data_IF_962628713378
#
_entry.id   IF_962628713378
#
_cell.length_a   1.000
_cell.length_b   1.000
_cell.length_c   1.000
_cell.angle_alpha   90.00
_cell.angle_beta   90.00
_cell.angle_gamma   90.00
#
_symmetry.space_group_name_H-M   'P 1'
#
loop_
_entity.id
_entity.type
_entity.pdbx_description
1 polymer ?
#
# COMPACT_ATOMS: atom_id res chain seq x y z
N UNK A 1 -15.40 -0.97 16.47
CA UNK A 1 -15.48 -2.14 15.87
C UNK A 1 -13.91 -2.18 15.64
N UNK A 2 -13.12 -2.75 15.81
CA UNK A 2 -11.45 -2.22 16.02
C UNK A 2 -11.06 -2.76 14.65
N UNK A 3 -10.25 -1.86 14.16
CA UNK A 3 -9.79 -2.32 12.15
C UNK A 3 -8.51 -4.00 13.03
N UNK A 4 -8.40 -4.73 11.97
CA UNK A 4 -8.17 -5.94 12.30
C UNK A 4 -6.85 -6.11 11.12
N UNK A 5 -5.93 -6.56 11.89
CA UNK A 5 -4.75 -7.17 11.02
C UNK A 5 -5.20 -8.40 9.92
N UNK A 6 -5.22 -8.72 8.73
CA UNK A 6 -5.58 -9.86 8.26
C UNK A 6 -4.61 -11.16 8.05
N UNK A 7 -3.42 -10.72 8.22
CA UNK A 7 -2.75 -11.77 8.76
C UNK A 7 -2.41 -12.78 9.91
N UNK A 8 -2.97 -12.08 11.08
CA UNK A 8 -3.59 -12.78 12.41
C UNK A 8 -4.52 -13.47 12.53
N UNK A 9 -5.55 -13.84 11.08
CA UNK A 9 -6.88 -14.61 10.80
C UNK A 9 -6.16 -15.72 10.23
N UNK A 10 -6.94 -16.44 10.84
CA UNK A 10 -8.00 -18.07 9.51
C UNK A 10 -8.37 -17.45 8.67
N UNK A 11 -8.20 -18.18 7.67
CA UNK A 11 -9.10 -17.79 6.06
C UNK A 11 -10.56 -17.61 6.47
N UNK A 12 -10.93 -18.49 7.16
CA UNK A 12 -12.32 -18.54 8.04
C UNK A 12 -12.56 -17.28 8.68
N UNK A 13 -12.03 -17.03 9.30
CA UNK A 13 -11.76 -15.63 10.20
C UNK A 13 -12.05 -14.71 9.09
N UNK A 14 -11.16 -14.74 7.88
CA UNK A 14 -11.53 -13.89 7.22
C UNK A 14 -12.48 -13.51 5.63
N UNK A 15 -12.92 -14.53 5.78
CA UNK A 15 -14.42 -15.27 4.75
C UNK A 15 -15.36 -14.55 5.42
N UNK A 16 -15.35 -14.19 7.12
CA UNK A 16 -16.62 -13.78 6.95
C UNK A 16 -16.57 -12.07 6.93
N UNK A 17 -15.38 -11.75 7.44
CA UNK A 17 -15.28 -9.68 6.78
C UNK A 17 -14.61 -9.38 5.38
N UNK A 18 -14.65 -9.63 4.54
CA UNK A 18 -14.47 -9.47 3.44
C UNK A 18 -16.07 -9.85 2.52
N UNK A 19 -15.97 -8.35 2.10
CA UNK A 19 -16.83 -8.05 1.22
C UNK A 19 -16.91 -6.93 0.90
N UNK A 20 -18.35 -6.13 0.50
CA UNK A 20 -18.02 -4.93 -0.13
C UNK A 20 -18.24 -3.79 0.59
N UNK A 21 -18.32 -3.83 1.45
CA UNK A 21 -18.34 -2.93 2.62
C UNK A 21 -17.08 -2.59 3.16
N UNK A 22 -15.77 -3.85 2.61
CA UNK A 22 -14.97 -3.84 3.47
C UNK A 22 -14.18 -2.49 2.80
N UNK A 23 -12.88 -2.02 4.03
CA UNK A 23 -12.11 -1.00 3.37
C UNK A 23 -10.58 -1.94 3.73
N UNK A 24 -10.19 -1.92 2.99
CA UNK A 24 -8.99 -2.45 2.86
C UNK A 24 -7.59 -1.45 3.24
N UNK A 25 -7.10 -1.43 3.89
CA UNK A 25 -5.36 -0.31 3.77
C UNK A 25 -3.89 -1.29 3.31
N UNK A 26 -3.66 -0.98 2.91
CA UNK A 26 -2.29 -1.62 2.48
C UNK A 26 -1.51 -0.81 2.56
N UNK A 27 -0.05 -1.03 3.81
CA UNK A 27 0.71 0.69 3.76
C UNK A 27 1.90 -0.23 2.31
N UNK A 28 2.23 1.10 2.10
CA UNK A 28 3.44 0.56 1.07
C UNK A 28 4.95 1.17 1.69
N UNK A 29 5.40 0.26 1.69
CA UNK A 29 6.89 1.04 2.20
C UNK A 29 8.09 0.36 1.99
N UNK A 30 9.16 1.13 1.37
CA UNK A 30 10.65 0.06 0.58
C UNK A 30 11.28 -0.40 2.22
N UNK A 31 11.57 -1.55 1.72
CA UNK A 31 12.22 -2.08 3.04
C UNK A 31 13.68 -1.98 2.85
N UNK A 32 14.34 -1.74 1.84
CA UNK A 32 15.97 -1.59 1.41
C UNK A 32 15.89 -0.39 0.03
N UNK A 33 16.14 0.60 0.78
CA UNK A 33 16.23 2.00 0.12
C UNK A 33 17.18 2.85 1.07
N UNK A 34 17.87 3.49 0.12
CA UNK A 34 18.81 4.62 0.24
C UNK A 34 17.93 5.95 0.88
N UNK A 35 18.31 6.09 2.21
CA UNK A 35 17.94 7.63 3.03
C UNK A 35 19.35 8.27 3.73
N UNK A 36 19.95 8.74 3.20
CA UNK A 36 21.26 9.51 3.02
C UNK A 36 22.33 8.71 4.47
N UNK A 37 23.12 9.22 4.77
CA UNK A 37 24.66 8.06 5.73
C UNK A 37 24.04 8.22 6.80
N UNK A 38 22.57 8.51 7.33
CA UNK A 38 22.46 8.21 8.90
C UNK A 38 21.23 7.72 8.89
N UNK A 39 20.43 7.07 8.54
CA UNK A 39 19.19 6.58 7.83
C UNK A 39 19.67 5.33 7.52
N UNK A 40 18.68 4.43 8.33
CA UNK A 40 18.53 2.72 8.11
C UNK A 40 17.76 2.45 6.41
N UNK A 41 18.00 1.62 6.30
CA UNK A 41 17.68 1.29 4.66
C UNK A 41 16.08 0.63 4.69
N UNK A 42 15.75 0.58 5.55
CA UNK A 42 14.27 0.19 5.77
C UNK A 42 12.88 1.66 6.77
N UNK A 43 13.56 2.47 6.08
CA UNK A 43 13.54 3.85 6.78
C UNK A 43 11.51 3.82 6.35
N UNK A 44 11.78 3.60 5.16
CA UNK A 44 9.90 3.89 4.56
C UNK A 44 9.31 2.93 5.28
N UNK A 45 10.06 1.61 5.23
CA UNK A 45 8.79 0.75 5.76
C UNK A 45 8.66 0.47 7.38
N UNK A 46 9.54 1.49 8.01
CA UNK A 46 9.21 1.76 9.62
C UNK A 46 7.67 2.90 9.40
N UNK A 47 7.94 4.08 8.66
CA UNK A 47 7.22 4.95 8.63
C UNK A 47 5.70 4.63 7.60
N UNK A 48 5.81 3.21 7.10
CA UNK A 48 4.54 2.62 6.66
C UNK A 48 3.67 2.24 7.58
N UNK A 49 4.54 0.86 8.34
CA UNK A 49 4.15 0.39 9.67
C UNK A 49 3.40 1.51 10.48
N UNK A 50 4.28 2.56 10.81
CA UNK A 50 3.78 3.58 12.16
C UNK A 50 2.16 4.04 11.75
N UNK A 51 2.32 4.94 10.26
CA UNK A 51 1.49 5.26 9.93
C UNK A 51 0.37 4.33 9.92
N UNK A 52 0.31 3.04 9.20
CA UNK A 52 -0.60 2.47 8.96
C UNK A 52 -1.62 2.22 10.53
N UNK A 53 -0.72 1.56 11.85
CA UNK A 53 -1.25 1.68 13.05
C UNK A 53 -1.95 2.30 13.94
N UNK A 54 -1.77 4.11 13.12
CA UNK A 54 -1.95 4.91 13.33
C UNK A 54 -3.27 5.61 12.86
N UNK A 55 -3.82 5.21 11.45
CA UNK A 55 -4.76 5.07 10.47
C UNK A 55 -5.76 3.89 11.25
N UNK A 56 -5.30 2.65 11.68
CA UNK A 56 -5.79 1.67 11.74
C UNK A 56 -6.46 1.61 13.56
N UNK A 57 -6.60 2.81 14.07
CA UNK A 57 -6.71 3.19 15.50
C UNK A 57 -8.35 4.71 15.77
N UNK A 58 -7.93 5.32 14.39
CA UNK A 58 -9.07 6.46 13.94
C UNK A 58 -10.22 5.46 13.02
N UNK A 59 -9.90 4.73 12.11
CA UNK A 59 -10.50 4.58 10.71
C UNK A 59 -10.63 3.01 11.27
N UNK A 60 -11.81 2.13 10.49
CA UNK A 60 -11.87 1.01 10.82
C UNK A 60 -11.18 0.40 9.07
N UNK A 61 -10.90 -0.72 9.81
CA UNK A 61 -10.36 -0.50 8.27
C UNK A 61 -9.83 -2.34 8.39
N UNK A 62 -9.56 -3.23 7.28
CA UNK A 62 -8.35 -4.35 7.63
C UNK A 62 -7.11 -4.33 7.19
N UNK A 63 -6.36 -4.16 7.71
CA UNK A 63 -5.04 -4.11 7.34
C UNK A 63 -4.32 -5.05 6.76
N UNK A 64 -3.74 -5.37 5.68
CA UNK A 64 -3.19 -5.76 4.95
C UNK A 64 -1.47 -5.64 5.20
N UNK A 65 -0.85 -6.81 5.26
CA UNK A 65 0.67 -6.84 4.86
C UNK A 65 1.05 -5.72 4.04
N UNK A 66 2.02 -4.96 4.92
CA UNK A 66 3.19 -3.89 3.84
C UNK A 66 3.87 -4.49 2.57
N UNK A 67 3.28 -3.51 1.40
CA UNK A 67 4.28 -4.20 0.54
C UNK A 67 5.80 -3.64 0.39
N UNK A 68 6.66 -4.52 0.38
CA UNK A 68 8.13 -4.45 0.98
C UNK A 68 8.79 -3.33 -0.33
N UNK A 69 8.51 -3.92 -1.60
CA UNK A 69 9.08 -3.53 -2.54
C UNK A 69 8.58 -2.92 -3.41
N UNK A 70 9.58 -1.77 -4.10
CA UNK A 70 7.99 -1.15 -5.22
C UNK A 70 9.20 -0.67 -6.21
N UNK A 71 9.13 0.31 -7.06
CA UNK A 71 9.78 1.47 -7.67
C UNK A 71 10.04 2.43 -7.47
N UNK A 72 11.90 2.53 -7.43
CA UNK A 72 12.58 3.19 -7.10
C UNK A 72 14.17 3.47 -7.56
N UNK A 73 13.59 3.99 -9.07
CA UNK A 73 15.13 3.99 -10.05
C UNK A 73 15.85 5.36 -9.71
N UNK A 74 15.27 6.22 -9.12
CA UNK A 74 16.92 7.11 -8.77
C UNK A 74 17.50 6.44 -7.26
N UNK A 75 17.14 5.21 -6.92
CA UNK A 75 18.52 5.20 -5.44
C UNK A 75 19.70 4.12 -6.20
N UNK A 76 19.26 3.18 -7.24
CA UNK A 76 20.19 2.40 -7.45
C UNK A 76 21.69 2.79 -7.56
N UNK A 77 22.05 3.58 -7.56
CA UNK A 77 23.28 3.95 -7.20
C UNK A 77 24.20 3.68 -5.66
N UNK A 78 23.02 3.43 -4.67
CA UNK A 78 23.45 3.37 -3.71
C UNK A 78 23.08 2.06 -2.99
N UNK A 79 24.15 1.56 -2.84
CA UNK A 79 24.39 -0.28 -2.30
C UNK A 79 23.30 -0.52 -1.38
N UNK A 80 22.56 -1.64 -1.49
CA UNK A 80 21.57 -1.60 -0.72
C UNK A 80 20.64 -1.49 -1.03
N UNK A 81 19.96 -0.32 -1.85
CA UNK A 81 18.90 0.07 -2.40
C UNK A 81 18.17 -1.25 -3.61
N UNK A 82 16.61 -1.49 -3.42
CA UNK A 82 16.28 -2.74 -4.30
C UNK A 82 14.84 -1.68 -5.19
N UNK A 83 14.81 -1.28 -6.72
CA UNK A 83 13.96 -1.18 -7.45
C UNK A 83 13.58 -2.82 -8.19
N UNK A 84 12.37 -2.55 -7.94
CA UNK A 84 11.79 -3.30 -9.46
C UNK A 84 11.10 -2.66 -10.36
N UNK A 85 11.24 -3.10 -11.85
CA UNK A 85 10.24 -2.14 -12.85
C UNK A 85 8.96 -1.57 -12.78
N UNK A 86 8.86 -0.69 -12.98
CA UNK A 86 7.56 0.43 -12.94
C UNK A 86 6.65 -0.63 -13.75
N UNK A 87 6.69 -1.77 -14.58
CA UNK A 87 5.64 -2.50 -15.29
C UNK A 87 4.94 -3.49 -14.04
N UNK A 88 6.13 -4.17 -13.64
CA UNK A 88 6.48 -5.32 -12.15
C UNK A 88 5.98 -4.93 -11.17
N UNK A 89 5.98 -3.54 -10.49
CA UNK A 89 5.15 -2.86 -9.34
C UNK A 89 3.41 -2.42 -9.56
N UNK A 90 3.33 -2.37 -10.97
CA UNK A 90 2.10 -1.95 -11.52
C UNK A 90 1.12 -3.27 -11.33
N UNK A 91 1.84 -4.35 -12.11
CA UNK A 91 1.01 -6.05 -12.20
C UNK A 91 0.49 -5.80 -10.55
N UNK A 92 2.01 -5.95 -9.94
CA UNK A 92 2.00 -6.35 -8.18
C UNK A 92 0.77 -6.06 -7.41
N UNK A 93 0.65 -4.39 -7.37
CA UNK A 93 -0.90 -4.12 -7.05
C UNK A 93 -2.32 -4.26 -7.47
N UNK A 94 -1.95 -4.43 -8.82
CA UNK A 94 -3.33 -5.06 -9.40
C UNK A 94 -3.45 -6.25 -9.12
N UNK A 95 -2.68 -7.51 -9.04
CA UNK A 95 -3.03 -8.88 -8.67
C UNK A 95 -3.34 -9.22 -7.43
N UNK A 96 -2.91 -8.00 -6.37
CA UNK A 96 -3.25 -7.90 -5.23
C UNK A 96 -4.43 -7.44 -5.19
N UNK A 97 -4.78 -6.67 -5.86
CA UNK A 97 -6.17 -5.72 -5.45
C UNK A 97 -7.21 -7.16 -5.79
N UNK A 98 -7.14 -7.30 -7.04
CA UNK A 98 -7.54 -8.24 -8.19
C UNK A 98 -8.00 -9.56 -7.05
N UNK A 99 -7.57 -10.17 -6.49
CA UNK A 99 -7.02 -11.21 -5.33
C UNK A 99 -8.20 -11.30 -4.18
N UNK A 100 -8.19 -9.74 -3.54
CA UNK A 100 -8.81 -9.21 -2.52
C UNK A 100 -10.71 -9.16 -3.66
N UNK A 101 -10.77 -8.55 -4.44
CA UNK A 101 -11.86 -8.43 -5.29
C UNK A 101 -12.48 -9.81 -5.60
N UNK A 102 -11.62 -10.70 -5.32
CA UNK A 102 -12.42 -12.03 -6.01
C UNK A 102 -13.29 -12.48 -4.42
N UNK A 103 -12.74 -12.32 -3.07
CA UNK A 103 -13.62 -11.98 -2.00
C UNK A 103 -14.38 -11.15 -1.78
N UNK A 104 -14.74 -10.17 -2.82
CA UNK A 104 -16.00 -8.95 -3.10
C UNK A 104 -15.79 -7.69 -2.11
N UNK A 105 -14.51 -7.58 -2.18
CA UNK A 105 -13.34 -6.25 -1.76
C UNK A 105 -13.86 -5.28 -2.80
N UNK A 106 -14.14 -4.34 -2.79
CA UNK A 106 -14.15 -3.13 -4.22
C UNK A 106 -13.71 -2.04 -3.44
N UNK A 107 -13.04 -1.28 -2.30
CA UNK A 107 -12.38 -0.16 -1.69
C UNK A 107 -11.06 -0.64 -1.10
N UNK A 108 -10.31 -0.47 -1.70
CA UNK A 108 -8.86 -0.42 -1.36
C UNK A 108 -7.88 1.13 -1.01
N UNK A 109 -7.23 1.02 -0.60
CA UNK A 109 -6.57 2.09 0.19
C UNK A 109 -4.81 1.70 0.51
N UNK A 110 -4.04 2.20 -0.54
CA UNK A 110 -2.86 2.05 -0.49
C UNK A 110 -2.00 3.24 0.21
N UNK A 111 -1.41 3.14 1.22
CA UNK A 111 -1.10 4.34 2.40
C UNK A 111 0.44 3.86 1.95
N UNK A 112 0.92 4.94 0.63
CA UNK A 112 1.50 5.16 -0.09
C UNK A 112 3.23 6.10 0.69
N UNK A 113 4.53 5.72 0.94
CA UNK A 113 5.28 6.83 1.50
C UNK A 113 6.13 6.98 0.39
N UNK A 114 6.10 6.93 -0.94
CA UNK A 114 7.28 7.30 -1.98
C UNK A 114 6.73 8.05 -2.70
N UNK A 115 7.33 8.92 -3.96
CA UNK A 115 7.21 9.89 -4.72
C UNK A 115 7.22 8.80 -6.35
N UNK A 116 7.76 8.30 -6.24
CA UNK A 116 8.35 7.41 -7.23
C UNK A 116 7.16 6.43 -7.41
N UNK A 117 6.69 5.61 -6.38
CA UNK A 117 5.89 4.86 -6.62
C UNK A 117 4.12 5.30 -7.44
N UNK A 118 4.05 6.83 -7.45
CA UNK A 118 3.05 7.34 -7.59
C UNK A 118 2.62 7.22 -8.94
N UNK A 119 3.16 6.93 -9.89
CA UNK A 119 2.98 6.99 -11.39
C UNK A 119 2.37 5.68 -11.70
N UNK A 120 3.27 3.99 -11.05
CA UNK A 120 2.51 2.72 -11.05
C UNK A 120 1.26 2.70 -10.36
N UNK A 121 0.88 3.54 -9.31
CA UNK A 121 -0.20 3.67 -8.65
C UNK A 121 -1.75 4.26 -9.30
N UNK A 122 -0.99 5.30 -9.83
CA UNK A 122 -2.43 5.90 -11.12
C UNK A 122 -2.85 5.18 -12.00
N UNK A 123 -1.31 4.55 -13.06
CA UNK A 123 -1.75 3.10 -14.16
C UNK A 123 -2.96 2.33 -13.58
N UNK A 124 -2.32 1.63 -12.30
CA UNK A 124 -2.70 0.51 -11.71
C UNK A 124 -4.86 1.21 -11.56
N UNK A 125 -4.83 1.99 -10.50
CA UNK A 125 -6.25 3.06 -10.04
C UNK A 125 -6.80 2.37 -11.31
N UNK A 126 -6.32 3.50 -12.46
CA UNK A 126 -7.08 3.96 -13.60
C UNK A 126 -7.59 2.11 -14.21
N UNK A 127 -6.50 1.27 -14.72
CA UNK A 127 -7.14 -0.01 -14.74
C UNK A 127 -7.87 -0.50 -13.89
N UNK A 128 -7.77 -1.10 -12.80
CA UNK A 128 -8.49 -1.31 -11.49
C UNK A 128 -10.29 -0.89 -11.33
N UNK A 129 -10.42 0.63 -11.66
CA UNK A 129 -11.53 1.39 -11.66
C UNK A 129 -12.31 0.71 -13.22
N UNK A 130 -11.97 0.42 -14.43
CA UNK A 130 -12.53 -0.20 -15.42
C UNK A 130 -13.17 -1.93 -14.71
N UNK A 131 -12.97 -2.12 -13.92
CA UNK A 131 -13.34 -3.52 -12.85
C UNK A 131 -14.00 -3.35 -12.09
N UNK A 132 -14.52 -2.13 -11.78
CA UNK A 132 -15.35 -1.27 -10.26
C UNK A 132 -14.31 -2.18 -9.11
N UNK A 133 -13.27 -1.72 -9.15
CA UNK A 133 -12.14 -1.87 -7.98
C UNK A 133 -11.96 -0.43 -7.83
N UNK A 134 -12.32 0.36 -6.93
CA UNK A 134 -11.75 1.42 -6.29
C UNK A 134 -10.38 1.56 -5.30
N UNK A 135 -9.25 1.95 -6.49
CA UNK A 135 -8.39 1.83 -5.81
C UNK A 135 -7.73 3.55 -5.10
N UNK A 136 -7.69 3.82 -4.40
CA UNK A 136 -7.12 5.34 -4.11
C UNK A 136 -5.48 5.02 -3.22
N UNK A 137 -4.92 5.33 -2.81
CA UNK A 137 -3.96 5.67 -2.45
C UNK A 137 -3.15 7.36 -2.37
N UNK A 138 -2.15 7.46 -1.08
CA UNK A 138 -1.23 8.92 -0.72
C UNK A 138 -0.85 9.02 -2.06
N UNK A 139 -1.11 10.00 -2.06
CA UNK A 139 -0.07 11.00 -2.83
C UNK A 139 0.39 12.26 -1.78
N UNK A 140 2.14 11.78 -1.90
CA UNK A 140 2.75 12.51 -0.47
C UNK A 140 3.09 13.56 -0.93
N UNK A 141 2.90 14.32 -2.34
CA UNK A 141 2.93 15.40 -2.99
C UNK A 141 1.92 16.15 -2.44
N UNK A 142 0.44 15.90 -2.46
CA UNK A 142 -0.72 16.62 -2.35
C UNK A 142 -0.88 16.27 -0.48
N UNK A 143 -0.41 15.48 0.20
CA UNK A 143 -0.30 15.43 1.59
C UNK A 143 0.36 16.40 2.17
N UNK A 144 -0.19 17.02 2.87
CA UNK A 144 -0.26 18.24 4.01
C UNK A 144 -1.02 19.34 3.50
N UNK A 145 -1.80 19.95 2.60
CA UNK A 145 -2.52 20.40 2.09
C UNK A 145 -3.70 20.39 3.29
N UNK A 146 -4.40 21.12 3.74
CA UNK A 146 -5.31 21.09 5.03
C UNK A 146 -6.50 21.59 3.66
N UNK A 147 -7.49 21.14 3.25
CA UNK A 147 -8.20 21.48 2.70
C UNK A 147 -9.16 21.66 3.38
N UNK A 148 -9.12 23.17 3.57
CA UNK A 148 -10.22 24.13 4.46
C UNK A 148 -11.48 23.52 4.13
#
# INVERSE_FOLDING_TARGET
MNSVKLENLSWVEAEKILNEDTILLIPLGARTKEHGPHLPLNTDWIMAEYLAERVSREVKVILMPTIQYGYYPSFLEYPGSVSINLETFKELIKDICISMNGYGVRKIYILNTGVSTIEGLKKASEELSRRGILLKYTDILESGHIVE
#
